data_IF_576008018610
#
_entry.id   IF_576008018610
#
_cell.length_a   1.000
_cell.length_b   1.000
_cell.length_c   1.000
_cell.angle_alpha   90.00
_cell.angle_beta   90.00
_cell.angle_gamma   90.00
#
_symmetry.space_group_name_H-M   'P 1'
#
loop_
_entity.id
_entity.type
_entity.pdbx_description
1 polymer ?
#
# COMPACT_ATOMS: atom_id res chain seq x y z
N UNK A 1 25.74 71.59 44.48
CA UNK A 1 25.26 70.93 43.61
C UNK A 1 25.68 70.38 42.69
N UNK A 2 24.52 69.21 41.86
CA UNK A 2 25.72 68.48 40.76
C UNK A 2 27.19 67.90 41.19
N UNK A 3 26.93 66.81 41.14
CA UNK A 3 27.95 65.62 40.42
C UNK A 3 26.60 64.49 40.19
N UNK A 4 25.70 64.20 39.51
CA UNK A 4 25.20 63.07 38.84
C UNK A 4 26.20 61.92 38.18
N UNK A 5 26.17 61.14 38.83
CA UNK A 5 26.97 59.74 38.06
C UNK A 5 25.83 58.60 37.80
N UNK A 6 25.55 58.40 36.27
CA UNK A 6 24.65 57.90 36.00
C UNK A 6 24.90 56.26 36.32
N UNK A 7 23.88 55.43 36.53
CA UNK A 7 23.67 54.05 36.68
C UNK A 7 24.44 53.41 35.74
N UNK A 8 25.15 52.61 35.82
CA UNK A 8 25.58 51.44 34.78
C UNK A 8 24.63 50.19 34.39
N UNK A 9 24.14 50.79 33.08
CA UNK A 9 22.74 49.84 32.05
C UNK A 9 23.70 48.24 32.12
N UNK A 10 23.52 47.24 32.85
CA UNK A 10 23.95 45.75 32.33
C UNK A 10 22.92 45.75 31.49
N UNK A 11 23.06 45.70 30.32
CA UNK A 11 22.27 44.97 28.73
C UNK A 11 22.69 43.53 29.26
N UNK A 12 22.26 42.86 30.10
CA UNK A 12 22.05 41.75 29.21
C UNK A 12 21.15 41.26 28.14
N UNK A 13 22.08 40.69 27.06
CA UNK A 13 21.26 40.58 25.70
C UNK A 13 21.02 39.21 26.08
N UNK A 14 19.76 38.61 25.83
CA UNK A 14 18.95 37.57 25.98
C UNK A 14 19.04 36.78 24.54
N UNK A 15 20.51 36.12 24.43
CA UNK A 15 20.68 35.47 23.12
C UNK A 15 19.69 34.21 23.48
N UNK A 16 18.31 34.71 22.43
CA UNK A 16 17.26 33.89 21.32
C UNK A 16 18.00 33.00 21.36
N UNK A 17 18.55 31.69 21.12
CA UNK A 17 18.90 30.69 20.55
C UNK A 17 17.97 29.89 20.34
N UNK A 18 17.35 30.21 18.74
CA UNK A 18 16.29 29.87 18.32
C UNK A 18 16.88 28.14 17.57
N UNK A 19 16.83 27.29 18.19
CA UNK A 19 17.06 26.06 17.57
C UNK A 19 16.32 25.65 16.62
N UNK A 20 16.13 26.04 15.63
CA UNK A 20 16.26 25.47 14.59
C UNK A 20 16.98 24.09 14.15
N UNK A 21 17.13 23.28 14.53
CA UNK A 21 17.21 22.27 13.66
C UNK A 21 16.18 21.46 12.93
N UNK A 22 16.48 22.50 11.73
CA UNK A 22 15.36 21.54 10.25
C UNK A 22 16.52 20.60 10.13
N UNK A 23 15.83 19.15 10.78
CA UNK A 23 16.38 18.09 9.90
C UNK A 23 14.53 17.74 9.20
N UNK A 24 14.56 18.17 8.48
CA UNK A 24 13.32 17.99 7.24
C UNK A 24 14.42 16.95 6.60
N UNK A 25 14.41 15.48 7.31
CA UNK A 25 14.49 14.31 6.60
C UNK A 25 13.31 14.27 6.13
N UNK A 26 13.41 14.41 4.77
CA UNK A 26 12.56 14.16 3.73
C UNK A 26 12.30 12.33 3.69
N UNK A 27 11.72 12.28 4.73
CA UNK A 27 11.61 10.82 5.08
C UNK A 27 10.06 10.49 4.08
N UNK A 28 10.40 9.26 3.02
CA UNK A 28 9.57 9.19 2.57
C UNK A 28 8.64 8.37 3.01
N UNK A 29 7.81 8.63 3.85
CA UNK A 29 6.93 8.43 4.64
C UNK A 29 5.73 7.67 3.69
N UNK A 30 5.46 6.28 4.25
CA UNK A 30 4.75 5.21 3.36
C UNK A 30 3.97 5.68 3.81
N UNK A 31 2.82 6.05 3.03
CA UNK A 31 0.78 5.98 3.36
C UNK A 31 0.59 5.34 4.58
N UNK A 32 -0.22 5.33 5.84
CA UNK A 32 -0.44 4.75 7.30
C UNK A 32 -2.04 5.01 6.86
N UNK A 33 -2.56 4.13 7.25
CA UNK A 33 -4.24 4.23 7.12
C UNK A 33 -4.40 3.51 8.71
N UNK A 34 -5.87 3.94 8.88
CA UNK A 34 -6.43 3.46 9.91
C UNK A 34 -7.90 2.87 9.88
N UNK A 35 -8.00 1.76 11.04
CA UNK A 35 -9.37 1.28 11.02
C UNK A 35 -10.40 1.93 10.52
N UNK A 36 -11.01 2.83 10.13
CA UNK A 36 -11.96 3.50 9.29
C UNK A 36 -11.96 3.55 8.35
N UNK A 37 -10.47 3.36 7.63
CA UNK A 37 -10.12 3.71 6.34
C UNK A 37 -10.30 2.63 5.44
N UNK A 38 -10.39 0.90 6.12
CA UNK A 38 -10.64 -0.29 5.84
C UNK A 38 -12.52 -0.06 4.93
N UNK A 39 -13.03 0.93 5.75
CA UNK A 39 -14.25 0.99 5.08
C UNK A 39 -14.63 0.85 3.30
N UNK A 40 -12.97 1.89 2.93
CA UNK A 40 -13.08 1.96 2.26
C UNK A 40 -12.86 0.86 0.71
N UNK A 41 -11.90 -0.25 1.54
CA UNK A 41 -11.71 -1.93 1.04
C UNK A 41 -13.22 -2.56 0.82
N UNK A 42 -13.94 -2.45 2.22
CA UNK A 42 -15.11 -3.61 1.89
C UNK A 42 -16.21 -2.86 2.66
N UNK A 43 -16.47 -1.84 2.53
CA UNK A 43 -17.67 -1.24 2.81
C UNK A 43 -18.90 -1.46 3.45
N UNK A 44 -18.04 -1.69 5.11
CA UNK A 44 -18.33 -2.58 6.03
C UNK A 44 -18.97 -4.09 6.29
N UNK A 45 -19.28 -4.51 4.86
CA UNK A 45 -19.80 -5.79 4.38
C UNK A 45 -18.86 -6.69 3.42
N UNK A 46 -18.95 -6.09 2.26
CA UNK A 46 -18.04 -6.42 1.25
C UNK A 46 -17.95 -5.19 -0.33
N UNK A 47 -16.87 -5.40 -0.46
CA UNK A 47 -16.81 -4.17 -1.89
C UNK A 47 -15.86 -5.37 -2.79
N UNK A 48 -17.07 -5.37 -3.85
CA UNK A 48 -15.55 -5.84 -4.69
C UNK A 48 -15.25 -5.12 -5.90
N UNK A 49 -13.49 -5.46 -5.91
CA UNK A 49 -12.55 -4.43 -7.04
C UNK A 49 -12.28 -5.12 -8.22
N UNK A 50 -11.91 -4.29 -9.54
CA UNK A 50 -11.18 -4.76 -10.42
C UNK A 50 -9.86 -4.72 -10.46
N UNK A 51 -9.54 -5.16 -10.94
CA UNK A 51 -8.40 -5.59 -11.20
C UNK A 51 -7.56 -4.64 -12.68
N UNK A 52 -6.81 -3.79 -12.56
CA UNK A 52 -6.97 -3.03 -14.04
C UNK A 52 -5.88 -3.38 -14.55
N UNK A 53 -4.35 -3.67 -13.59
CA UNK A 53 -3.40 -3.87 -13.75
C UNK A 53 -2.64 -4.63 -12.91
N UNK A 54 -1.52 -5.71 -13.33
CA UNK A 54 -0.28 -6.46 -12.72
C UNK A 54 0.80 -6.07 -13.53
N UNK A 55 2.01 -5.11 -12.67
CA UNK A 55 2.57 -4.57 -12.99
C UNK A 55 4.00 -5.59 -12.19
N UNK A 56 5.33 -5.58 -13.21
CA UNK A 56 6.70 -6.31 -13.02
C UNK A 56 7.54 -5.08 -12.48
N UNK A 57 7.12 -3.81 -13.21
CA UNK A 57 7.93 -2.44 -13.03
C UNK A 57 6.69 -1.25 -13.24
N UNK A 58 6.64 -0.89 -12.38
CA UNK A 58 5.59 -0.20 -12.02
C UNK A 58 5.86 1.86 -12.34
N UNK A 59 7.54 1.91 -12.56
CA UNK A 59 7.45 3.02 -12.80
C UNK A 59 7.79 3.08 -14.30
N UNK A 60 7.99 1.69 -15.04
CA UNK A 60 8.31 1.76 -16.87
C UNK A 60 6.88 1.61 -17.31
N UNK A 61 5.82 1.17 -16.47
CA UNK A 61 4.73 0.70 -17.10
C UNK A 61 4.89 -0.84 -17.68
N UNK A 62 6.05 -1.34 -17.11
CA UNK A 62 5.82 -2.93 -17.69
C UNK A 62 4.96 -4.02 -16.94
N UNK A 63 4.30 -4.31 -17.78
CA UNK A 63 2.72 -5.58 -17.27
C UNK A 63 3.60 -6.72 -17.27
N UNK A 64 2.90 -7.70 -16.37
CA UNK A 64 2.94 -8.84 -16.16
C UNK A 64 3.18 -9.61 -17.08
N UNK A 65 2.96 -10.88 -17.21
CA UNK A 65 2.89 -11.91 -18.23
C UNK A 65 1.68 -12.45 -17.80
N UNK A 66 1.56 -12.61 -16.52
CA UNK A 66 0.40 -12.91 -16.12
C UNK A 66 -1.07 -11.50 -16.22
N UNK A 67 -0.78 -10.64 -16.52
CA UNK A 67 -1.37 -9.62 -16.04
C UNK A 67 -2.82 -10.08 -16.79
N UNK A 68 -3.09 -10.91 -17.85
CA UNK A 68 -4.29 -10.24 -18.66
C UNK A 68 -5.00 -11.71 -18.27
N UNK A 69 -4.42 -12.40 -17.38
CA UNK A 69 -5.12 -13.34 -16.12
C UNK A 69 -5.56 -12.94 -15.21
N UNK A 70 -5.03 -11.84 -14.54
CA UNK A 70 -4.93 -11.72 -12.81
C UNK A 70 -5.85 -10.45 -13.38
N UNK A 71 -6.53 -9.58 -14.75
CA UNK A 71 -7.24 -8.97 -14.51
C UNK A 71 -8.76 -9.07 -15.64
N UNK A 72 -8.28 -10.41 -15.02
CA UNK A 72 -10.15 -11.45 -15.51
C UNK A 72 -10.79 -11.86 -14.19
N UNK A 73 -10.23 -11.70 -12.87
CA UNK A 73 -10.69 -12.38 -12.27
C UNK A 73 -11.22 -10.71 -11.36
N UNK A 74 -12.34 -11.61 -10.96
CA UNK A 74 -13.01 -10.73 -9.57
C UNK A 74 -12.47 -11.40 -8.30
N UNK A 75 -12.21 -9.99 -7.50
CA UNK A 75 -11.73 -9.80 -6.45
C UNK A 75 -13.08 -8.96 -5.39
N UNK A 76 -13.71 -9.40 -4.40
CA UNK A 76 -14.33 -9.26 -3.08
C UNK A 76 -13.71 -9.21 -1.64
N UNK A 77 -13.73 -8.22 -1.29
CA UNK A 77 -12.55 -7.24 -0.19
C UNK A 77 -13.97 -7.95 0.38
N UNK A 78 -13.75 -8.64 1.99
CA UNK A 78 -14.82 -8.75 3.43
C UNK A 78 -14.26 -8.30 4.38
N UNK A 79 -14.33 -8.01 5.41
CA UNK A 79 -13.85 -6.79 6.84
C UNK A 79 -13.06 -8.28 7.56
N UNK A 80 -13.10 -9.70 7.32
CA UNK A 80 -12.16 -10.13 8.51
C UNK A 80 -10.91 -10.68 7.50
N UNK A 81 -10.29 -9.98 6.44
CA UNK A 81 -9.07 -10.25 5.76
C UNK A 81 -9.29 -11.00 4.60
N UNK A 82 -10.54 -11.71 4.20
CA UNK A 82 -10.70 -12.48 3.30
C UNK A 82 -10.57 -11.45 2.09
N UNK A 83 -10.35 -11.92 0.59
CA UNK A 83 -10.84 -11.92 -0.39
C UNK A 83 -11.27 -13.21 -0.92
N UNK A 84 -12.60 -12.76 -1.53
CA UNK A 84 -12.98 -13.82 -2.03
C UNK A 84 -12.41 -13.68 -4.16
N UNK A 85 -11.60 -14.68 -4.32
CA UNK A 85 -11.23 -14.72 -5.66
C UNK A 85 -11.82 -15.59 -6.55
N UNK A 86 -12.68 -14.59 -7.34
CA UNK A 86 -13.99 -15.84 -8.98
C UNK A 86 -12.93 -15.63 -10.10
N UNK A 87 -12.33 -16.97 -10.68
CA UNK A 87 -11.42 -16.84 -11.89
C UNK A 87 -12.13 -16.39 -12.89
N UNK A 88 -11.37 -15.97 -13.85
CA UNK A 88 -12.03 -15.14 -15.01
C UNK A 88 -12.16 -16.63 -16.02
N UNK A 89 -12.18 -16.39 -17.52
CA UNK A 89 -11.89 -17.17 -18.47
C UNK A 89 -10.34 -17.23 -19.11
N UNK A 90 -9.36 -16.86 -18.62
CA UNK A 90 -8.23 -16.41 -18.95
C UNK A 90 -7.53 -16.78 -18.04
N UNK A 91 -7.07 -18.05 -18.20
CA UNK A 91 -5.96 -18.94 -16.91
C UNK A 91 -4.79 -18.65 -16.56
N UNK A 92 -4.25 -18.15 -15.81
CA UNK A 92 -3.17 -18.36 -15.39
C UNK A 92 -1.86 -19.39 -15.29
N UNK A 93 -2.42 -20.80 -15.23
CA UNK A 93 -1.37 -21.59 -15.45
C UNK A 93 -2.58 -22.90 -16.15
N UNK A 94 -1.85 -23.72 -16.64
CA UNK A 94 -1.99 -24.78 -17.48
C UNK A 94 -2.20 -26.27 -16.43
N UNK A 95 -3.30 -26.56 -15.99
CA UNK A 95 -3.01 -27.37 -15.05
C UNK A 95 -5.07 -28.49 -14.84
N UNK A 96 -5.03 -29.38 -14.12
CA UNK A 96 -6.34 -29.53 -14.22
C UNK A 96 -7.16 -28.93 -13.53
N UNK A 97 -6.81 -28.26 -12.55
CA UNK A 97 -7.58 -27.01 -11.74
C UNK A 97 -6.26 -25.80 -11.20
N UNK A 98 -6.83 -24.74 -11.51
CA UNK A 98 -6.31 -23.36 -11.21
C UNK A 98 -6.34 -23.40 -9.31
N UNK A 99 -5.54 -22.42 -8.80
CA UNK A 99 -5.11 -22.25 -7.40
C UNK A 99 -5.50 -20.43 -7.91
N UNK A 100 -6.50 -19.98 -6.99
CA UNK A 100 -6.71 -18.32 -6.98
C UNK A 100 -7.19 -18.14 -5.53
N UNK A 101 -6.06 -17.88 -4.84
CA UNK A 101 -6.47 -17.10 -3.70
C UNK A 101 -5.64 -16.26 -3.14
N UNK A 102 -6.39 -15.15 -2.53
CA UNK A 102 -6.14 -13.87 -1.76
C UNK A 102 -6.46 -13.39 -0.25
N UNK A 103 -5.96 -13.00 -0.04
CA UNK A 103 -6.04 -12.39 1.53
C UNK A 103 -5.76 -11.32 1.89
N UNK A 104 -5.91 -10.17 2.96
CA UNK A 104 -5.13 -8.87 3.86
C UNK A 104 -4.76 -8.91 4.71
N UNK A 105 -4.02 -8.39 4.94
CA UNK A 105 -4.12 -7.69 6.56
C UNK A 105 -3.41 -6.62 7.29
N UNK A 106 -4.25 -6.19 8.06
CA UNK A 106 -3.97 -4.82 7.99
C UNK A 106 -3.04 -4.69 9.84
N UNK A 107 -2.13 -4.53 10.00
CA UNK A 107 -1.19 -3.79 11.17
C UNK A 107 -1.55 -2.69 11.72
N UNK A 108 -2.87 -2.75 12.62
CA UNK A 108 -3.49 -1.43 13.54
C UNK A 108 -2.58 -0.20 14.02
N UNK A 109 -1.19 -1.23 14.74
CA UNK A 109 -0.68 -0.71 15.65
C UNK A 109 0.50 0.05 14.63
N UNK A 110 0.59 -0.29 13.23
CA UNK A 110 1.89 0.03 12.26
C UNK A 110 0.75 1.57 11.08
N UNK A 111 -0.09 0.75 11.11
CA UNK A 111 -1.07 1.59 9.92
C UNK A 111 -0.96 0.63 8.55
N UNK A 112 0.00 -0.11 8.28
CA UNK A 112 0.20 -0.79 7.61
C UNK A 112 -0.91 -1.98 6.95
N UNK A 113 -1.14 -1.73 5.59
CA UNK A 113 -1.95 -3.31 4.91
C UNK A 113 -1.63 -3.71 3.92
N UNK A 114 -1.28 -5.00 3.78
CA UNK A 114 -0.88 -5.67 2.80
C UNK A 114 -1.76 -6.56 2.00
N UNK A 115 -1.65 -6.96 0.87
CA UNK A 115 -2.57 -8.13 0.39
C UNK A 115 -1.59 -8.96 -0.06
N UNK A 116 -2.11 -10.40 0.02
CA UNK A 116 -1.19 -11.49 -0.21
C UNK A 116 -2.07 -12.33 -1.44
N UNK A 117 -1.36 -12.15 -2.08
CA UNK A 117 -2.22 -13.68 -3.89
C UNK A 117 -0.98 -14.58 -3.58
N UNK A 118 -2.38 -15.90 -4.25
CA UNK A 118 -1.54 -16.92 -4.02
C UNK A 118 -1.91 -17.62 -5.87
N UNK A 119 -1.45 -17.81 -6.52
CA UNK A 119 -1.80 -18.69 -7.39
C UNK A 119 -0.97 -19.98 -7.79
N UNK A 120 -1.17 -21.04 -8.64
CA UNK A 120 -0.95 -22.11 -8.83
C UNK A 120 -1.84 -23.19 -9.50
N UNK A 121 -1.17 -23.81 -9.95
CA UNK A 121 -1.90 -25.29 -10.53
C UNK A 121 -1.57 -26.46 -9.90
N UNK A 122 -2.97 -27.13 -9.90
CA UNK A 122 -2.86 -28.61 -9.57
C UNK A 122 -3.05 -29.69 -10.88
N UNK A 123 -1.97 -30.58 -10.73
CA UNK A 123 -1.31 -31.34 -12.38
C UNK A 123 -1.09 -32.95 -11.46
N UNK A 124 -1.95 -34.05 -11.87
CA UNK A 124 -1.57 -35.06 -11.46
C UNK A 124 -1.29 -35.23 -9.89
N UNK A 125 -2.28 -34.57 -9.06
CA UNK A 125 -2.24 -34.46 -7.41
C UNK A 125 -0.66 -33.83 -6.84
N UNK A 126 -0.02 -33.23 -8.06
CA UNK A 126 1.30 -32.23 -7.39
C UNK A 126 0.24 -30.59 -7.55
N UNK A 127 1.22 -30.19 -6.46
CA UNK A 127 0.85 -28.96 -6.21
C UNK A 127 1.99 -27.82 -6.77
N UNK A 128 1.76 -26.85 -7.76
CA UNK A 128 2.65 -25.89 -7.92
C UNK A 128 2.07 -24.60 -7.75
N UNK A 129 2.63 -23.77 -6.84
CA UNK A 129 2.22 -22.50 -6.40
C UNK A 129 3.16 -21.31 -6.25
N UNK A 130 2.85 -20.31 -6.56
CA UNK A 130 3.51 -19.06 -5.92
C UNK A 130 2.95 -17.89 -5.44
N UNK A 131 3.33 -17.32 -4.72
CA UNK A 131 2.62 -16.44 -3.47
C UNK A 131 3.27 -15.01 -3.40
N UNK A 132 2.71 -13.95 -3.46
CA UNK A 132 3.47 -12.53 -3.04
C UNK A 132 2.45 -11.11 -2.01
N UNK A 133 3.30 -10.77 -1.45
CA UNK A 133 2.96 -10.01 -0.76
C UNK A 133 3.41 -8.48 -1.09
N UNK A 134 2.16 -7.43 -1.07
CA UNK A 134 2.67 -6.11 -1.67
C UNK A 134 1.97 -5.50 -0.64
N UNK A 135 2.43 -4.24 -0.15
CA UNK A 135 2.04 -3.06 0.63
C UNK A 135 1.29 -2.08 -0.01
N UNK A 136 -0.08 -1.58 0.83
CA UNK A 136 -1.24 -1.05 -0.06
C UNK A 136 -0.20 0.73 0.02
N UNK A 137 -0.14 1.64 -0.98
CA UNK A 137 0.47 2.86 -0.88
C UNK A 137 -0.44 3.98 -1.78
N UNK A 138 -1.94 3.38 -1.85
CA UNK A 138 -3.01 4.01 -2.34
C UNK A 138 -4.53 3.57 -1.88
N UNK A 139 -5.00 4.56 -0.98
CA UNK A 139 -6.43 4.05 -1.33
C UNK A 139 -7.51 4.81 -1.18
N UNK A 140 -8.15 5.15 -2.27
CA UNK A 140 -9.13 6.10 -2.10
C UNK A 140 -10.77 5.23 -2.87
N UNK A 141 -11.82 5.83 -2.30
CA UNK A 141 -12.99 5.28 -2.88
C UNK A 141 -13.13 4.83 -4.05
N UNK A 142 -12.07 5.06 -5.27
CA UNK A 142 -12.21 4.26 -6.48
C UNK A 142 -10.89 3.75 -7.12
N UNK A 143 -10.04 3.61 -6.20
CA UNK A 143 -8.72 3.26 -6.82
C UNK A 143 -7.88 3.04 -5.22
N UNK A 144 -7.35 1.58 -5.32
CA UNK A 144 -6.57 0.97 -4.01
C UNK A 144 -5.32 0.09 -5.47
N UNK A 145 -4.01 0.81 -4.53
CA UNK A 145 -3.03 0.53 -5.13
C UNK A 145 -1.66 -0.45 -4.14
N UNK A 146 -1.65 -1.61 -4.43
CA UNK A 146 -0.71 -2.55 -3.97
C UNK A 146 1.05 -2.33 -4.36
N UNK A 147 2.25 -2.21 -4.05
CA UNK A 147 3.25 -2.18 -4.21
C UNK A 147 4.25 -2.67 -3.70
N UNK A 148 5.59 -3.19 -4.10
CA UNK A 148 6.32 -3.12 -3.59
C UNK A 148 7.88 -2.19 -3.70
N UNK A 149 8.64 -2.25 -3.65
CA UNK A 149 10.16 -0.76 -3.12
C UNK A 149 9.10 0.22 -2.26
N UNK A 150 9.99 1.52 -2.35
CA UNK A 150 10.23 2.36 -2.15
C UNK A 150 9.44 3.78 -2.58
N UNK A 151 9.05 4.44 -1.97
CA UNK A 151 8.33 5.62 -2.82
C UNK A 151 9.29 6.26 -4.08
N UNK A 152 8.42 6.36 -5.23
CA UNK A 152 9.30 6.95 -6.28
C UNK A 152 9.80 5.89 -6.84
N UNK A 153 9.99 4.41 -6.73
CA UNK A 153 10.71 3.59 -7.07
C UNK A 153 9.96 1.91 -6.87
N UNK A 154 8.33 2.24 -7.02
CA UNK A 154 8.01 0.75 -6.71
C UNK A 154 8.19 -0.06 -7.98
N UNK A 155 7.67 -1.14 -8.02
CA UNK A 155 8.47 -2.02 -8.43
C UNK A 155 6.99 -2.97 -9.15
N UNK A 156 6.91 -4.18 -7.97
CA UNK A 156 5.68 -5.09 -8.64
C UNK A 156 4.59 -4.32 -8.34
N UNK A 157 3.07 -4.44 -8.72
CA UNK A 157 1.89 -3.55 -8.23
C UNK A 157 0.64 -4.12 -9.27
N UNK A 158 -0.24 -4.16 -7.98
CA UNK A 158 -1.46 -4.00 -8.74
C UNK A 158 -2.44 -3.08 -8.59
N UNK A 159 -3.11 -2.56 -9.52
CA UNK A 159 -3.91 -1.53 -9.68
C UNK A 159 -5.76 -1.75 -9.19
N UNK A 160 -5.89 -1.66 -8.48
CA UNK A 160 -7.65 -1.77 -8.45
C UNK A 160 -8.34 -0.56 -8.52
N UNK A 161 -9.38 -1.00 -9.25
CA UNK A 161 -10.28 0.39 -9.84
C UNK A 161 -12.12 0.17 -9.33
N UNK A 162 -12.64 0.89 -8.74
CA UNK A 162 -14.66 0.42 -9.28
C UNK A 162 -14.75 0.63 -10.36
N UNK A 163 -15.47 -0.15 -10.65
CA UNK A 163 -16.87 -0.29 -11.31
C UNK A 163 -17.45 0.73 -11.99
#
# INVERSE_FOLDING_TARGET
MNNLKLPILSLLILIITASCSSDDDDDASQELYSSEDLTILHNNNSKTWKLEAYYVDYNSKQKSEQNDCLVDDIYTFKPDGIIEVVTGLENCYYGDNEIAEAEYSFYEDEGHLYITIIRGEITNNLVKSTSFTLQLIELTENRMVFASGDKDNYKISLIFITE
#
